data_IF_468760071852
#
_entry.id   IF_468760071852
#
_cell.length_a   1.000
_cell.length_b   1.000
_cell.length_c   1.000
_cell.angle_alpha   90.00
_cell.angle_beta   90.00
_cell.angle_gamma   90.00
#
_symmetry.space_group_name_H-M   'P 1'
#
loop_
_entity.id
_entity.type
_entity.pdbx_description
1 polymer ?
#
# COMPACT_ATOMS: atom_id res chain seq x y z
N UNK A 1 3.98 -80.47 -37.74
CA UNK A 1 4.56 -79.98 -36.86
C UNK A 1 4.28 -78.43 -36.77
N UNK A 2 3.16 -77.49 -36.20
CA UNK A 2 3.04 -76.38 -36.59
C UNK A 2 3.18 -75.87 -35.21
N UNK A 3 4.51 -74.56 -34.86
CA UNK A 3 4.57 -74.38 -33.99
C UNK A 3 4.07 -72.40 -34.13
N UNK A 4 2.75 -72.20 -33.55
CA UNK A 4 2.51 -70.62 -33.02
C UNK A 4 2.93 -69.42 -32.48
N UNK A 5 3.74 -68.64 -32.96
CA UNK A 5 4.01 -67.64 -32.21
C UNK A 5 2.70 -66.72 -31.63
N UNK A 6 2.93 -66.25 -30.06
CA UNK A 6 2.00 -65.52 -29.89
C UNK A 6 2.78 -64.45 -30.12
N UNK A 7 2.36 -63.12 -30.76
CA UNK A 7 2.76 -61.89 -30.45
C UNK A 7 2.07 -61.35 -29.89
N UNK A 8 3.43 -60.85 -28.41
CA UNK A 8 2.41 -59.80 -26.93
C UNK A 8 2.89 -58.24 -27.74
N UNK A 9 1.84 -57.66 -28.03
CA UNK A 9 1.63 -56.51 -27.93
C UNK A 9 1.70 -55.60 -26.75
N UNK A 10 2.80 -55.29 -26.56
CA UNK A 10 2.86 -54.39 -25.41
C UNK A 10 2.30 -52.83 -25.52
N UNK A 11 0.94 -52.50 -25.07
CA UNK A 11 0.17 -50.70 -25.46
C UNK A 11 1.27 -50.47 -24.09
N UNK A 12 1.90 -49.33 -24.39
CA UNK A 12 2.64 -48.28 -23.48
C UNK A 12 1.23 -47.52 -23.34
N UNK A 13 1.34 -46.95 -22.07
CA UNK A 13 0.10 -46.23 -21.97
C UNK A 13 1.09 -44.82 -21.57
N UNK A 14 1.55 -43.86 -21.65
CA UNK A 14 2.20 -42.76 -21.81
C UNK A 14 1.07 -41.90 -21.02
N UNK A 15 1.25 -42.01 -19.86
CA UNK A 15 0.40 -41.09 -18.82
C UNK A 15 1.09 -39.36 -18.70
N UNK A 16 0.84 -38.74 -19.56
CA UNK A 16 1.13 -37.05 -19.90
C UNK A 16 0.83 -36.52 -18.62
N UNK A 17 1.94 -36.82 -17.59
CA UNK A 17 1.45 -35.48 -15.98
C UNK A 17 1.50 -34.03 -16.65
N UNK A 18 0.33 -33.72 -16.61
CA UNK A 18 0.62 -32.26 -16.86
C UNK A 18 0.89 -31.63 -15.57
N UNK A 19 1.64 -30.96 -14.99
CA UNK A 19 2.00 -30.19 -14.31
C UNK A 19 1.13 -28.74 -14.49
N UNK A 20 0.37 -28.65 -13.75
CA UNK A 20 -0.33 -27.57 -13.76
C UNK A 20 0.75 -26.08 -13.08
N UNK A 21 1.40 -25.51 -13.99
CA UNK A 21 2.76 -24.64 -13.07
C UNK A 21 1.73 -23.62 -12.48
N UNK A 22 1.25 -22.96 -10.98
CA UNK A 22 0.82 -22.40 -10.20
C UNK A 22 1.74 -21.48 -10.79
N UNK A 23 1.73 -20.46 -11.65
CA UNK A 23 2.81 -19.43 -12.06
C UNK A 23 2.11 -18.16 -10.66
N UNK A 24 3.03 -17.56 -9.54
CA UNK A 24 2.09 -16.76 -8.84
C UNK A 24 2.37 -16.14 -9.77
N UNK A 25 2.05 -14.98 -10.42
CA UNK A 25 1.55 -13.86 -10.63
C UNK A 25 2.43 -12.32 -9.55
N UNK A 26 3.56 -12.21 -9.93
CA UNK A 26 3.61 -11.39 -8.96
C UNK A 26 3.25 -10.13 -9.89
N UNK A 27 2.37 -9.27 -8.46
CA UNK A 27 1.25 -8.54 -8.81
C UNK A 27 2.30 -7.21 -8.98
N UNK A 28 1.94 -6.46 -10.22
CA UNK A 28 2.68 -5.46 -11.11
C UNK A 28 1.87 -4.64 -10.20
N UNK A 29 2.98 -3.25 -9.89
CA UNK A 29 2.49 -2.34 -9.33
C UNK A 29 1.47 -1.28 -9.72
N UNK A 30 0.28 -0.73 -9.44
CA UNK A 30 -1.06 -0.12 -10.04
C UNK A 30 -0.09 1.13 -10.74
N UNK A 31 -0.63 1.39 -12.02
CA UNK A 31 -0.06 2.40 -12.86
C UNK A 31 -1.22 3.48 -12.99
N UNK A 32 -1.32 4.16 -14.00
CA UNK A 32 -2.18 5.50 -13.71
C UNK A 32 -3.23 5.01 -14.82
N UNK A 33 -4.47 5.01 -14.78
CA UNK A 33 -5.86 4.08 -15.38
C UNK A 33 -6.34 3.48 -14.33
N UNK A 34 -5.40 1.79 -13.87
CA UNK A 34 -6.03 1.43 -13.22
C UNK A 34 -7.01 1.48 -12.21
N UNK A 35 -7.91 0.25 -11.88
CA UNK A 35 -9.00 0.41 -11.00
C UNK A 35 -8.01 0.25 -9.46
N UNK A 36 -8.60 1.18 -8.47
CA UNK A 36 -8.14 0.90 -7.15
C UNK A 36 -8.81 0.24 -6.34
N UNK A 37 -7.88 -1.22 -6.15
CA UNK A 37 -9.01 -2.44 -4.78
C UNK A 37 -8.94 -1.10 -3.75
N UNK A 38 -10.09 -1.56 -3.37
CA UNK A 38 -11.09 -0.92 -2.52
C UNK A 38 -10.47 -1.49 -0.80
N UNK A 39 -10.76 -0.98 -0.46
CA UNK A 39 -10.17 -1.83 1.50
C UNK A 39 -11.00 -1.12 2.35
N UNK A 40 -10.76 -1.95 3.21
CA UNK A 40 -11.32 -1.62 5.10
C UNK A 40 -9.66 -1.82 5.86
N UNK A 41 -9.67 -1.02 6.88
CA UNK A 41 -8.35 -1.22 7.81
C UNK A 41 -9.02 -0.17 9.01
N UNK A 42 -8.49 -0.87 10.37
CA UNK A 42 -8.53 -0.39 11.36
C UNK A 42 -7.68 0.63 11.06
N UNK A 43 -8.03 2.01 11.36
CA UNK A 43 -6.94 3.17 11.23
C UNK A 43 -7.25 4.43 12.27
N UNK A 44 -6.35 5.32 12.84
CA UNK A 44 -6.34 6.34 13.65
C UNK A 44 -6.29 7.61 13.20
N UNK A 45 -7.27 8.21 14.00
CA UNK A 45 -7.12 10.26 13.63
C UNK A 45 -6.81 10.64 14.88
N UNK A 46 -6.34 11.52 14.63
CA UNK A 46 -6.23 12.40 16.56
C UNK A 46 -6.37 11.66 17.71
N UNK A 47 -5.39 9.76 17.77
CA UNK A 47 -5.09 9.08 18.60
C UNK A 47 -6.78 7.81 18.82
N UNK A 48 -7.46 8.58 17.67
CA UNK A 48 -8.75 7.42 18.13
C UNK A 48 -8.77 6.64 17.19
N UNK A 49 -8.98 5.33 17.13
CA UNK A 49 -9.30 4.28 16.30
C UNK A 49 -10.77 4.48 15.58
N UNK A 50 -10.84 3.91 14.41
CA UNK A 50 -11.90 3.77 13.85
C UNK A 50 -11.67 2.68 12.66
N UNK A 51 -12.99 2.07 11.90
CA UNK A 51 -12.60 1.44 10.51
C UNK A 51 -12.78 2.33 9.75
N UNK A 52 -11.88 2.37 8.68
CA UNK A 52 -11.15 3.02 7.18
C UNK A 52 -12.10 2.32 6.06
N UNK A 53 -13.10 2.96 5.64
CA UNK A 53 -13.27 1.99 4.20
C UNK A 53 -12.90 3.06 2.84
N UNK A 54 -12.02 3.17 2.33
CA UNK A 54 -11.95 3.76 0.80
C UNK A 54 -12.64 3.83 0.34
N UNK A 55 -13.82 2.67 -0.08
CA UNK A 55 -14.94 3.03 -0.99
C UNK A 55 -16.20 3.98 -0.20
N UNK A 56 -15.90 4.40 1.06
CA UNK A 56 -17.04 5.18 1.36
C UNK A 56 -15.74 6.48 1.64
N UNK A 57 -15.19 6.75 1.39
CA UNK A 57 -13.69 7.52 1.23
C UNK A 57 -14.08 8.43 -0.38
N UNK A 58 -13.89 7.34 -1.04
CA UNK A 58 -14.05 8.00 -2.67
C UNK A 58 -15.65 8.52 -3.00
N UNK A 59 -16.86 7.49 -2.24
CA UNK A 59 -18.11 8.40 -2.27
C UNK A 59 -18.07 9.95 -1.76
N UNK A 60 -17.16 10.66 -1.14
CA UNK A 60 -17.19 12.02 -0.97
C UNK A 60 -16.22 12.73 -2.07
N UNK A 61 -15.21 12.00 -2.44
CA UNK A 61 -14.33 13.14 -3.30
C UNK A 61 -12.99 12.16 -3.33
N UNK A 62 -12.04 12.38 -4.00
CA UNK A 62 -10.82 12.12 -4.73
C UNK A 62 -10.01 11.85 -3.15
N UNK A 63 -9.52 10.68 -3.39
CA UNK A 63 -8.33 10.26 -1.92
C UNK A 63 -7.35 9.99 -2.55
N UNK A 64 -5.91 10.67 -1.55
CA UNK A 64 -4.42 10.26 -1.66
C UNK A 64 -4.42 9.41 -0.85
N UNK A 65 -3.82 8.30 -1.08
CA UNK A 65 -3.56 6.91 -0.80
C UNK A 65 -2.20 6.98 -0.31
N UNK A 66 -1.34 7.21 0.32
CA UNK A 66 -0.07 7.56 0.30
C UNK A 66 0.64 5.96 1.56
N UNK A 67 1.66 4.83 0.88
CA UNK A 67 2.08 4.06 2.13
C UNK A 67 3.59 4.48 2.15
N UNK A 68 3.72 4.04 3.40
CA UNK A 68 5.25 4.42 3.94
C UNK A 68 6.20 3.64 4.77
N UNK A 69 7.10 3.40 4.79
CA UNK A 69 7.78 2.20 5.34
C UNK A 69 7.27 2.10 7.16
N UNK A 70 7.24 3.10 8.19
CA UNK A 70 6.92 3.07 9.00
C UNK A 70 6.91 4.50 9.97
N UNK A 71 5.73 4.58 10.75
CA UNK A 71 6.07 5.85 11.60
C UNK A 71 7.18 6.03 12.57
N UNK A 72 7.33 7.32 12.78
CA UNK A 72 8.29 7.57 13.35
C UNK A 72 9.68 7.58 12.74
N UNK A 73 9.89 7.59 11.83
CA UNK A 73 11.15 7.36 11.18
C UNK A 73 11.27 8.95 9.69
N UNK A 74 12.70 9.17 9.88
CA UNK A 74 12.45 10.27 9.66
C UNK A 74 12.09 11.24 8.11
N UNK A 75 12.17 10.16 6.84
CA UNK A 75 11.23 10.67 5.93
C UNK A 75 10.28 10.23 5.97
N UNK A 76 9.39 9.57 6.67
CA UNK A 76 8.35 9.44 7.19
C UNK A 76 7.62 10.13 7.85
N UNK A 77 7.96 10.69 9.31
CA UNK A 77 7.42 11.79 9.61
C UNK A 77 7.66 13.37 9.21
N UNK A 78 8.51 13.64 8.04
CA UNK A 78 8.94 14.04 7.28
C UNK A 78 7.10 14.80 5.93
N UNK A 79 7.00 13.41 5.99
CA UNK A 79 6.06 13.56 4.58
C UNK A 79 4.72 13.69 5.42
N UNK A 80 4.43 12.97 6.57
CA UNK A 80 3.28 13.32 7.49
C UNK A 80 3.60 14.58 8.05
N UNK A 81 4.18 15.43 8.31
CA UNK A 81 4.35 16.81 8.72
C UNK A 81 3.88 17.28 7.41
N UNK A 82 4.65 17.12 6.18
CA UNK A 82 3.86 18.05 5.18
C UNK A 82 2.25 17.70 4.40
N UNK A 83 1.90 16.48 4.90
CA UNK A 83 0.55 16.32 4.62
C UNK A 83 -0.43 17.14 5.83
N UNK A 84 0.05 17.37 6.94
CA UNK A 84 -0.59 17.93 8.11
C UNK A 84 -0.96 19.57 6.99
N UNK A 85 0.24 19.94 6.97
CA UNK A 85 0.28 21.26 6.71
C UNK A 85 -0.61 21.80 5.37
N UNK A 86 -0.44 21.22 4.91
CA UNK A 86 -1.04 21.30 3.46
C UNK A 86 -2.75 20.45 3.22
N UNK A 87 -3.39 19.85 4.81
CA UNK A 87 -4.27 19.39 5.15
C UNK A 87 -5.68 20.33 4.02
N UNK A 88 -5.64 21.57 4.61
CA UNK A 88 -6.59 22.42 4.42
C UNK A 88 -6.88 22.59 2.89
N UNK A 89 -5.81 22.44 2.05
CA UNK A 89 -5.43 22.69 0.93
C UNK A 89 -6.16 21.54 -0.01
N UNK A 90 -5.72 20.34 0.64
CA UNK A 90 -6.02 19.06 -0.17
C UNK A 90 -8.22 19.02 0.02
N UNK A 91 -8.46 19.79 1.74
CA UNK A 91 -9.91 19.82 1.98
C UNK A 91 -10.46 20.65 0.95
N UNK A 92 -9.78 22.05 0.83
CA UNK A 92 -10.47 22.74 -0.44
C UNK A 92 -10.35 22.54 -1.75
N UNK A 93 -9.71 21.44 -2.42
CA UNK A 93 -9.80 20.88 -3.34
C UNK A 93 -10.64 19.26 -3.23
N UNK A 94 -11.42 19.59 -2.03
CA UNK A 94 -12.44 18.10 -2.15
C UNK A 94 -11.55 16.82 -1.69
N UNK A 95 -10.54 16.55 -1.67
CA UNK A 95 -9.98 15.61 -1.33
C UNK A 95 -9.32 15.18 -0.15
N UNK A 96 -9.57 13.91 0.17
CA UNK A 96 -8.79 12.95 1.47
C UNK A 96 -8.00 12.72 1.57
N UNK A 97 -7.03 12.67 2.40
CA UNK A 97 -5.64 11.69 2.86
C UNK A 97 -5.84 10.42 4.05
N UNK A 98 -5.01 9.15 3.53
CA UNK A 98 -4.89 8.44 4.11
C UNK A 98 -3.39 8.19 4.24
N UNK A 99 -3.21 7.81 5.66
CA UNK A 99 -1.69 6.64 5.45
C UNK A 99 -1.78 5.78 5.44
N UNK A 100 -0.97 4.96 4.81
CA UNK A 100 -0.68 2.93 5.52
C UNK A 100 0.33 2.62 5.68
N UNK A 101 0.42 2.10 6.63
CA UNK A 101 1.56 1.13 6.82
C UNK A 101 1.46 0.14 7.56
N UNK A 102 2.91 -1.06 7.78
CA UNK A 102 2.62 -1.97 8.63
C UNK A 102 2.50 -1.87 9.68
N UNK A 103 2.92 -0.59 10.69
CA UNK A 103 3.03 -0.13 12.32
C UNK A 103 1.23 -1.04 12.34
N UNK A 104 1.71 -1.42 13.87
CA UNK A 104 0.22 -1.78 14.27
C UNK A 104 -0.44 -0.42 15.20
N UNK A 105 -1.83 -0.76 14.91
CA UNK A 105 -2.83 0.40 15.32
C UNK A 105 -2.48 1.06 16.76
N UNK A 106 -1.90 0.64 18.15
CA UNK A 106 -1.26 1.29 18.99
C UNK A 106 -0.15 2.39 18.69
N UNK A 107 0.52 1.88 17.69
CA UNK A 107 1.66 2.98 17.28
C UNK A 107 1.15 4.08 16.19
N UNK A 108 0.11 3.92 15.16
CA UNK A 108 -0.54 4.66 14.62
C UNK A 108 -1.39 5.60 15.85
N UNK A 109 -1.70 5.11 16.65
CA UNK A 109 -2.65 6.26 17.82
C UNK A 109 -1.97 7.20 18.06
N UNK A 110 0.07 7.20 18.91
CA UNK A 110 0.41 7.62 19.03
C UNK A 110 0.54 9.08 18.19
N UNK A 111 0.69 8.16 16.77
CA UNK A 111 1.52 8.68 15.74
C UNK A 111 0.23 9.75 15.08
N UNK A 112 -0.67 9.27 14.88
CA UNK A 112 -1.97 9.99 14.19
C UNK A 112 -2.31 11.87 15.17
N UNK A 113 -2.33 11.43 16.69
CA UNK A 113 -2.51 13.07 17.31
C UNK A 113 -0.86 13.36 17.59
N UNK A 114 0.23 12.89 17.18
CA UNK A 114 1.61 13.65 17.50
C UNK A 114 1.58 14.99 16.91
N UNK A 115 1.72 16.17 17.48
CA UNK A 115 1.54 17.81 16.61
C UNK A 115 2.56 17.49 15.58
N UNK A 116 3.82 17.29 15.70
CA UNK A 116 4.87 17.13 14.66
C UNK A 116 4.72 16.55 13.88
N UNK A 117 3.88 15.49 13.86
CA UNK A 117 3.70 14.26 12.64
C UNK A 117 2.05 14.75 11.74
N UNK A 118 1.23 13.91 12.61
CA UNK A 118 -0.14 14.08 11.54
C UNK A 118 -0.97 14.86 12.12
N UNK A 119 -0.36 15.48 13.52
CA UNK A 119 -1.42 16.72 14.10
C UNK A 119 -2.49 16.67 14.62
N UNK A 120 -3.05 14.98 14.20
CA UNK A 120 -5.05 14.94 14.29
C UNK A 120 -5.27 15.44 13.34
N UNK A 121 -4.89 16.01 11.81
CA UNK A 121 -5.47 16.31 10.93
C UNK A 121 -6.09 15.46 10.13
N UNK A 122 -5.33 14.55 9.93
CA UNK A 122 -6.13 12.92 8.76
C UNK A 122 -5.85 11.93 9.65
N UNK A 123 -6.00 10.79 8.93
CA UNK A 123 -6.14 9.11 9.60
C UNK A 123 -4.82 8.56 8.78
N UNK A 124 -3.87 7.74 9.66
CA UNK A 124 -3.15 6.52 9.52
C UNK A 124 -3.70 5.58 9.70
N UNK A 125 -3.94 4.82 8.69
CA UNK A 125 -4.01 3.24 8.75
C UNK A 125 -3.00 1.95 9.08
N UNK A 126 -3.64 0.87 9.60
CA UNK A 126 -2.84 -0.18 9.67
C UNK A 126 -3.01 -1.48 9.22
N UNK A 127 -2.08 -2.21 8.05
CA UNK A 127 -1.58 -2.78 7.40
C UNK A 127 -0.38 -3.78 8.10
N UNK A 128 -0.85 -4.28 8.99
CA UNK A 128 0.05 -5.39 9.37
C UNK A 128 0.69 -6.66 8.35
N UNK A 129 1.47 -6.92 7.69
CA UNK A 129 1.99 -8.17 7.05
C UNK A 129 1.94 -7.22 5.28
N UNK A 130 1.18 -6.08 5.58
CA UNK A 130 1.67 -5.35 3.94
C UNK A 130 0.10 -6.24 2.94
N UNK A 131 -1.13 -6.79 3.05
CA UNK A 131 -2.17 -6.95 2.17
C UNK A 131 -2.64 -6.53 1.68
N UNK A 132 -3.37 -5.42 2.05
CA UNK A 132 -3.65 -3.88 1.36
C UNK A 132 -2.53 -3.58 0.32
N UNK A 133 -1.46 -3.07 0.78
CA UNK A 133 0.14 -2.51 0.35
C UNK A 133 0.31 -3.96 -0.82
N UNK A 134 0.19 -5.47 -1.12
CA UNK A 134 -0.03 -6.38 -2.03
C UNK A 134 -0.98 -6.08 -3.08
N UNK A 135 -2.23 -5.65 -2.90
CA UNK A 135 -3.09 -5.67 -3.54
C UNK A 135 -2.70 -4.33 -4.68
N UNK A 136 -2.19 -3.28 -4.22
CA UNK A 136 -1.72 -2.17 -5.12
C UNK A 136 -0.97 -2.80 -5.48
N UNK A 137 0.22 -3.76 -5.92
CA UNK A 137 1.07 -4.19 -6.31
C UNK A 137 2.92 -3.74 -5.24
N UNK A 138 2.13 -3.45 -4.17
CA UNK A 138 3.73 -3.09 -3.32
C UNK A 138 4.22 -4.39 -2.68
N UNK A 139 5.45 -4.46 -3.01
CA UNK A 139 5.98 -5.82 -1.88
C UNK A 139 6.58 -5.29 -0.78
N UNK A 140 5.99 -5.58 1.02
CA UNK A 140 6.29 -5.38 1.72
C UNK A 140 8.13 -6.02 1.77
N UNK A 141 8.92 -5.50 2.20
CA UNK A 141 10.43 -6.10 2.29
C UNK A 141 10.43 -6.50 3.97
N UNK A 142 10.90 -7.66 4.63
CA UNK A 142 11.28 -8.06 5.90
C UNK A 142 11.66 -6.84 6.45
N UNK A 143 11.48 -7.08 8.12
CA UNK A 143 11.70 -6.37 9.16
C UNK A 143 13.65 -6.07 9.35
N UNK A 144 14.36 -5.18 9.65
CA UNK A 144 15.81 -5.55 9.58
C UNK A 144 15.90 -5.44 11.36
N UNK A 145 16.63 -6.17 11.67
CA UNK A 145 16.31 -6.85 13.51
C UNK A 145 17.80 -5.64 13.83
N UNK A 146 17.18 -4.73 15.16
CA UNK A 146 17.76 -3.69 15.58
C UNK A 146 17.38 -2.83 14.85
N UNK A 147 16.73 -2.44 13.92
CA UNK A 147 16.41 -1.13 13.53
C UNK A 147 15.59 -0.51 14.67
N UNK A 148 15.44 0.76 14.94
CA UNK A 148 14.57 1.73 15.52
C UNK A 148 14.81 2.97 15.25
N UNK A 149 13.20 3.71 15.38
CA UNK A 149 12.49 4.71 15.36
C UNK A 149 13.81 5.86 15.56
N UNK A 150 13.29 7.12 16.00
CA UNK A 150 13.62 8.42 16.04
C UNK A 150 13.40 7.97 18.06
N UNK A 151 12.51 7.53 18.53
CA UNK A 151 12.55 7.61 19.81
C UNK A 151 13.72 6.20 20.21
N UNK A 152 14.10 5.56 19.81
CA UNK A 152 14.47 4.31 19.71
C UNK A 152 14.05 3.03 20.33
N UNK A 153 12.22 3.13 19.90
CA UNK A 153 11.54 2.06 19.82
C UNK A 153 12.11 1.17 18.46
N UNK A 154 12.44 -0.47 18.72
CA UNK A 154 12.31 -1.39 17.95
C UNK A 154 11.24 -1.80 17.01
N UNK A 155 11.71 -1.68 15.78
CA UNK A 155 10.72 -1.62 14.45
C UNK A 155 10.49 -2.94 13.89
N UNK A 156 9.95 -4.16 14.60
CA UNK A 156 9.19 -5.22 14.42
C UNK A 156 8.90 -6.19 13.11
N UNK A 157 8.23 -5.35 12.29
CA UNK A 157 7.60 -5.21 10.80
C UNK A 157 8.20 -4.82 9.59
N UNK A 158 7.65 -5.75 8.57
CA UNK A 158 8.24 -5.30 7.25
C UNK A 158 8.03 -3.76 7.09
N UNK A 159 8.67 -3.26 6.04
CA UNK A 159 8.58 -1.99 5.19
C UNK A 159 7.75 -2.11 4.08
N UNK A 160 6.46 -1.12 3.69
CA UNK A 160 6.04 -0.82 2.84
C UNK A 160 6.61 0.23 1.44
N UNK A 161 7.02 -0.09 0.78
CA UNK A 161 8.09 0.99 -0.23
C UNK A 161 6.80 2.51 -0.47
N UNK A 162 7.78 3.52 -0.24
CA UNK A 162 6.91 4.63 0.01
C UNK A 162 6.52 5.00 -1.30
N UNK A 163 4.95 4.83 -1.43
CA UNK A 163 4.25 4.78 -2.77
C UNK A 163 3.28 5.47 -2.89
N UNK A 164 2.63 6.93 -3.50
CA UNK A 164 1.50 7.53 -2.92
C UNK A 164 0.83 7.33 -4.63
N UNK A 165 -0.58 6.99 -4.33
CA UNK A 165 -1.43 6.71 -4.95
C UNK A 165 -2.79 8.06 -5.27
N UNK A 166 -3.11 9.06 -6.37
CA UNK A 166 -4.07 9.36 -5.89
C UNK A 166 -5.07 8.67 -6.89
N UNK A 167 -6.20 9.03 -6.08
CA UNK A 167 -7.37 7.88 -7.14
C UNK A 167 -8.33 9.06 -6.95
N UNK A 168 -9.24 8.79 -8.19
CA UNK A 168 -10.63 9.76 -8.22
C UNK A 168 -11.72 9.03 -7.98
N UNK A 169 -12.95 10.49 -7.76
CA UNK A 169 -14.02 9.51 -7.19
C UNK A 169 -14.94 8.34 -8.10
N UNK A 170 -14.23 8.22 -8.95
CA UNK A 170 -14.68 6.94 -9.60
C UNK A 170 -13.69 5.76 -9.25
N UNK A 171 -12.84 5.71 -8.66
CA UNK A 171 -11.86 4.56 -8.01
C UNK A 171 -10.74 4.37 -9.10
N UNK A 172 -10.55 5.51 -10.03
CA UNK A 172 -9.43 5.03 -10.66
C UNK A 172 -8.61 6.11 -10.29
N UNK A 173 -7.09 5.01 -10.38
CA UNK A 173 -5.51 5.76 -9.88
C UNK A 173 -5.15 7.18 -11.21
N UNK A 174 -5.21 7.65 -10.81
CA UNK A 174 -5.03 9.23 -12.09
C UNK A 174 -3.53 9.69 -11.71
N UNK A 175 -2.77 9.32 -10.61
CA UNK A 175 -0.92 9.66 -10.34
C UNK A 175 -0.87 8.45 -9.59
N UNK A 176 0.42 8.30 -9.70
CA UNK A 176 1.42 6.93 -8.99
C UNK A 176 3.00 8.13 -8.86
N UNK A 177 3.29 8.11 -7.54
CA UNK A 177 4.40 8.32 -7.44
C UNK A 177 5.40 7.60 -6.34
N UNK A 178 6.54 7.26 -6.95
CA UNK A 178 7.31 6.41 -5.85
C UNK A 178 8.83 6.97 -5.71
N UNK A 179 9.09 6.64 -4.21
CA UNK A 179 10.72 7.91 -3.84
C UNK A 179 11.59 6.93 -4.66
N UNK A 180 11.39 5.56 -5.11
CA UNK A 180 12.18 4.20 -5.17
C UNK A 180 12.40 4.36 -7.06
N UNK A 181 11.44 4.34 -7.76
CA UNK A 181 11.37 4.79 -8.93
C UNK A 181 11.52 5.89 -9.17
N UNK A 182 11.03 7.02 -8.44
CA UNK A 182 10.87 8.41 -9.62
C UNK A 182 12.09 9.44 -8.94
N UNK A 183 13.23 8.89 -7.65
CA UNK A 183 13.81 9.58 -7.19
C UNK A 183 13.41 10.58 -6.68
N UNK A 184 11.89 10.43 -6.26
CA UNK A 184 11.76 12.02 -5.34
C UNK A 184 11.63 12.18 -3.86
N UNK A 185 11.58 13.37 -3.17
CA UNK A 185 12.19 13.27 -1.97
C UNK A 185 10.23 13.11 -0.91
N UNK A 186 10.28 12.91 0.39
CA UNK A 186 8.53 12.71 0.57
C UNK A 186 7.97 14.10 0.20
N UNK A 187 8.58 15.35 0.28
CA UNK A 187 7.49 16.51 0.40
C UNK A 187 6.85 16.51 -0.80
N UNK A 188 7.97 16.17 -2.36
CA UNK A 188 7.51 16.12 -3.41
C UNK A 188 6.16 15.01 -3.78
N UNK A 189 6.44 13.97 -2.73
CA UNK A 189 4.88 13.32 -3.06
C UNK A 189 3.47 13.84 -2.77
N UNK A 190 3.54 15.03 -1.54
CA UNK A 190 2.54 15.62 -1.15
C UNK A 190 2.63 16.90 -1.97
N UNK A 191 3.66 17.48 -2.43
CA UNK A 191 3.33 18.59 -3.47
C UNK A 191 2.66 18.34 -4.80
N UNK A 192 3.15 16.58 -5.71
CA UNK A 192 2.64 16.67 -6.62
C UNK A 192 1.36 16.31 -6.74
N UNK A 193 0.85 15.44 -5.63
CA UNK A 193 -0.50 14.72 -5.24
C UNK A 193 -1.64 15.96 -5.22
N UNK A 194 -1.23 16.91 -4.53
CA UNK A 194 -2.02 18.28 -4.04
C UNK A 194 -1.94 19.11 -5.91
N UNK A 195 -0.60 19.13 -6.61
CA UNK A 195 -1.25 19.73 -7.86
C UNK A 195 -2.51 18.85 -8.62
N UNK A 196 -2.43 17.51 -8.47
CA UNK A 196 -3.15 16.52 -9.31
C UNK A 196 -4.68 16.88 -8.56
N UNK A 197 -4.85 16.83 -7.36
CA UNK A 197 -6.30 16.85 -6.98
C UNK A 197 -6.65 18.15 -7.46
N UNK A 198 -5.80 19.44 -7.24
CA UNK A 198 -6.63 20.92 -7.79
C UNK A 198 -6.51 21.09 -9.13
N UNK A 199 -6.55 19.67 -10.07
CA UNK A 199 -6.54 19.81 -11.67
C UNK A 199 -7.74 19.12 -11.73
N UNK A 200 -8.92 18.30 -10.74
CA UNK A 200 -9.99 17.71 -10.91
C UNK A 200 -11.28 18.92 -10.88
#
# INVERSE_FOLDING_TARGET
>A
MFKKYYCLSFLVFSFSLLLAQSGFAQSKTLVKGDAAPVFTAKASQAGSEFDFSLKKALAKGPVVVYFYPSAYTGGCDAEAHSFAELKDKFTAAGASIIGVSADDIQRLNAFSSDPGYCAGKFAVASDPGGKIAETYGLLISPPKLGMKDVRGMELNHGFIPRTTFVIDKAGKVIAVFSSQTDHISPADHVEKSLAIVKAL
#
